data_IF_652049840775
#
_entry.id   IF_652049840775
#
_cell.length_a   1.000
_cell.length_b   1.000
_cell.length_c   1.000
_cell.angle_alpha   90.00
_cell.angle_beta   90.00
_cell.angle_gamma   90.00
#
_symmetry.space_group_name_H-M   'P 1'
#
loop_
_entity.id
_entity.type
_entity.pdbx_description
1 polymer ?
#
# COMPACT_ATOMS: atom_id res chain seq x y z
N UNK A 1 5.59 -13.45 20.70
CA UNK A 1 4.19 -13.13 20.52
C UNK A 1 3.89 -12.58 19.02
N UNK A 2 2.42 -13.18 18.74
CA UNK A 2 2.10 -12.44 17.18
C UNK A 2 0.56 -12.61 17.73
N UNK A 3 0.54 -11.19 16.18
CA UNK A 3 -0.99 -11.03 16.21
C UNK A 3 -1.08 -11.28 14.95
N UNK A 4 -2.01 -11.61 14.32
CA UNK A 4 -2.75 -11.78 13.18
C UNK A 4 -3.82 -10.95 12.69
N UNK A 5 -3.52 -10.47 11.32
CA UNK A 5 -4.56 -9.05 11.05
C UNK A 5 -5.38 -9.48 9.43
N UNK A 6 -5.97 -8.51 9.16
CA UNK A 6 -6.71 -8.79 8.10
C UNK A 6 -7.19 -7.25 7.46
N UNK A 7 -6.19 -7.19 5.99
CA UNK A 7 -6.88 -5.79 4.81
C UNK A 7 -6.48 -5.71 3.94
N UNK A 8 -6.55 -4.61 3.20
CA UNK A 8 -5.92 -4.33 1.84
C UNK A 8 -5.81 -5.45 1.24
N UNK A 9 -6.91 -6.95 1.16
CA UNK A 9 -7.13 -7.91 0.57
C UNK A 9 -6.64 -9.20 0.84
N UNK A 10 -5.49 -8.81 1.64
CA UNK A 10 -4.78 -9.91 2.58
C UNK A 10 -4.82 -10.19 4.02
N UNK A 11 -4.08 -11.40 4.38
CA UNK A 11 -3.91 -11.55 5.81
C UNK A 11 -2.17 -11.01 6.11
N UNK A 12 -2.09 -10.21 7.35
CA UNK A 12 -1.01 -9.41 8.06
C UNK A 12 -0.62 -10.67 9.12
N UNK A 13 0.96 -10.29 8.90
CA UNK A 13 1.11 -11.07 10.73
C UNK A 13 2.21 -10.59 11.02
N UNK A 14 2.16 -9.77 12.32
CA UNK A 14 3.13 -8.85 13.27
C UNK A 14 4.09 -9.98 14.22
N UNK A 15 4.83 -10.16 14.01
CA UNK A 15 5.89 -11.12 14.90
C UNK A 15 6.90 -10.21 15.73
N UNK A 16 6.06 -10.20 17.13
CA UNK A 16 7.12 -9.58 18.13
C UNK A 16 7.78 -10.39 19.04
N UNK A 17 9.55 -10.13 18.96
CA UNK A 17 10.45 -10.82 19.56
C UNK A 17 10.56 -10.16 21.35
N UNK A 18 9.80 -10.16 21.78
CA UNK A 18 9.46 -9.60 23.19
C UNK A 18 8.84 -10.36 23.91
N UNK A 19 9.54 -10.44 25.53
CA UNK A 19 8.45 -10.81 26.51
C UNK A 19 6.83 -9.96 26.32
N UNK A 20 5.60 -10.74 26.48
CA UNK A 20 4.52 -10.32 26.08
C UNK A 20 4.05 -8.61 25.97
N UNK A 21 4.09 -8.03 25.23
CA UNK A 21 3.76 -6.25 25.63
C UNK A 21 2.61 -6.01 26.68
N UNK A 22 2.94 -5.20 27.05
CA UNK A 22 2.21 -4.43 28.27
C UNK A 22 0.76 -4.23 28.05
N UNK A 23 0.37 -4.23 27.24
CA UNK A 23 -1.09 -3.81 26.35
C UNK A 23 -0.93 -4.96 25.16
N UNK A 24 -1.79 -5.97 24.77
CA UNK A 24 -1.64 -6.50 24.01
C UNK A 24 -2.66 -6.16 22.80
N UNK A 25 -3.81 -6.36 23.74
CA UNK A 25 -5.43 -5.93 23.25
C UNK A 25 -5.46 -4.65 22.46
N UNK A 26 -4.78 -3.67 23.83
CA UNK A 26 -4.60 -2.47 22.79
C UNK A 26 -3.84 -1.85 21.72
N UNK A 27 -2.69 -2.60 21.54
CA UNK A 27 -1.80 -2.72 20.31
C UNK A 27 -2.15 -3.58 19.86
N UNK A 28 -2.95 -4.80 19.13
CA UNK A 28 -3.64 -5.19 18.43
C UNK A 28 -5.06 -4.25 17.56
N UNK A 29 -5.92 -3.96 18.57
CA UNK A 29 -6.94 -2.51 18.26
C UNK A 29 -5.72 -1.51 16.79
N UNK A 30 -5.03 -1.04 17.77
CA UNK A 30 -4.17 -0.07 16.84
C UNK A 30 -4.14 -0.36 15.38
N UNK A 31 -3.02 -1.27 15.91
CA UNK A 31 -2.44 -1.71 14.50
C UNK A 31 -3.39 -2.36 13.01
N UNK A 32 -4.55 -2.79 13.61
CA UNK A 32 -5.71 -3.40 12.99
C UNK A 32 -6.70 -2.00 12.71
N UNK A 33 -6.61 -1.02 13.12
CA UNK A 33 -7.00 0.18 12.62
C UNK A 33 -6.23 1.09 12.11
N UNK A 34 -5.07 0.95 11.65
CA UNK A 34 -4.15 2.07 11.16
C UNK A 34 -4.38 0.94 9.58
N UNK A 35 -5.04 -0.54 9.09
CA UNK A 35 -5.01 -1.45 8.08
C UNK A 35 -6.10 -0.91 7.60
N UNK A 36 -7.36 -0.62 8.78
CA UNK A 36 -8.96 -0.12 8.05
C UNK A 36 -8.79 1.05 7.73
N UNK A 37 -8.29 1.97 8.09
CA UNK A 37 -8.13 3.51 8.05
C UNK A 37 -7.19 3.54 6.78
N UNK A 38 -6.41 2.73 6.53
CA UNK A 38 -5.04 3.05 5.23
C UNK A 38 -5.91 2.36 4.13
N UNK A 39 -6.97 1.46 3.90
CA UNK A 39 -7.68 0.73 2.68
C UNK A 39 -8.96 1.69 3.21
N UNK A 40 -9.74 2.88 3.71
CA UNK A 40 -10.64 3.11 3.75
C UNK A 40 -10.31 4.57 3.18
N UNK A 41 -8.80 4.86 3.10
CA UNK A 41 -8.74 6.37 2.58
C UNK A 41 -8.41 6.10 1.50
N UNK A 42 -7.09 4.63 0.76
CA UNK A 42 -6.52 4.28 0.04
C UNK A 42 -6.49 3.23 -1.48
N UNK A 43 -7.32 2.54 -0.77
CA UNK A 43 -7.92 1.51 -1.88
C UNK A 43 -8.58 2.39 -3.15
N UNK A 44 -8.23 1.79 -4.15
CA UNK A 44 -9.10 2.07 -5.40
C UNK A 44 -10.12 1.77 -5.73
N UNK A 45 -10.41 0.40 -5.02
CA UNK A 45 -11.51 -0.55 -4.88
C UNK A 45 -12.66 -0.24 -4.37
N UNK A 46 -12.59 0.60 -3.57
CA UNK A 46 -13.51 1.61 -2.34
C UNK A 46 -13.86 2.94 -3.14
N UNK A 47 -15.28 3.20 -3.84
CA UNK A 47 -15.77 4.14 -4.08
C UNK A 47 -15.70 5.43 -3.72
N UNK A 48 -15.34 5.46 -1.77
CA UNK A 48 -15.55 6.32 -1.14
C UNK A 48 -14.13 6.79 -0.56
N UNK A 49 -13.30 6.29 -1.19
CA UNK A 49 -11.77 6.51 -0.94
C UNK A 49 -11.49 7.49 -0.65
N UNK A 50 -10.06 8.10 -0.55
CA UNK A 50 -9.56 9.97 -1.12
C UNK A 50 -9.28 9.49 -2.53
N UNK A 51 -8.24 8.09 -3.11
CA UNK A 51 -7.48 7.91 -3.80
C UNK A 51 -8.95 7.61 -4.90
N UNK A 52 -10.35 6.93 -5.08
CA UNK A 52 -11.08 6.94 -5.88
C UNK A 52 -11.68 8.10 -5.81
N UNK A 53 -12.06 9.09 -5.24
CA UNK A 53 -12.39 10.56 -5.33
C UNK A 53 -11.68 11.63 -6.27
N UNK A 54 -10.27 11.45 -5.84
CA UNK A 54 -8.97 11.89 -6.65
C UNK A 54 -8.89 11.60 -8.27
N UNK A 55 -9.46 10.30 -8.48
CA UNK A 55 -9.31 9.50 -9.27
C UNK A 55 -10.39 9.53 -10.07
N UNK A 56 -11.83 10.00 -9.71
CA UNK A 56 -12.98 10.26 -10.50
C UNK A 56 -13.58 11.80 -10.39
N UNK A 57 -12.22 12.30 -9.54
CA UNK A 57 -12.34 14.45 -10.13
C UNK A 57 -12.19 14.49 -11.63
N UNK A 58 -12.83 15.49 -12.10
CA UNK A 58 -12.79 16.05 -13.17
C UNK A 58 -11.93 17.19 -13.44
N UNK A 59 -11.33 17.64 -11.93
CA UNK A 59 -10.60 18.72 -12.13
C UNK A 59 -9.29 18.98 -12.58
N UNK A 60 -9.08 19.63 -12.91
CA UNK A 60 -7.47 19.49 -12.85
C UNK A 60 -6.41 19.73 -12.20
N UNK A 61 -6.80 20.19 -11.09
CA UNK A 61 -6.00 20.25 -9.31
C UNK A 61 -6.84 19.83 -8.61
N UNK A 62 -6.29 18.62 -8.15
CA UNK A 62 -6.58 18.14 -6.78
C UNK A 62 -5.55 18.03 -5.50
N UNK A 63 -6.32 18.77 -4.27
CA UNK A 63 -5.36 18.62 -3.33
C UNK A 63 -5.42 17.35 -2.56
N UNK A 64 -4.02 17.25 -2.20
CA UNK A 64 -3.62 16.05 -1.59
C UNK A 64 -3.98 15.78 -0.10
N UNK A 65 -3.87 15.02 0.70
CA UNK A 65 -3.76 14.63 2.02
C UNK A 65 -2.18 14.31 2.25
N UNK A 66 -1.63 14.32 3.47
CA UNK A 66 0.36 14.33 3.47
C UNK A 66 0.18 12.95 2.94
N UNK A 67 -0.39 11.45 3.50
CA UNK A 67 0.15 10.48 2.79
C UNK A 67 0.36 10.64 1.27
N UNK A 68 -1.00 10.79 1.14
CA UNK A 68 -1.29 10.73 -0.37
C UNK A 68 -0.18 11.57 -1.17
N UNK A 69 0.32 12.99 -1.15
CA UNK A 69 1.58 13.33 -1.02
C UNK A 69 2.93 12.83 -1.28
N UNK A 70 2.80 12.05 0.22
CA UNK A 70 4.00 11.45 0.00
C UNK A 70 4.31 9.98 -0.90
N UNK A 71 3.01 9.48 -1.02
CA UNK A 71 3.21 8.41 -2.07
C UNK A 71 3.16 8.77 -3.54
N UNK A 72 3.05 9.76 -4.15
CA UNK A 72 2.58 10.43 -5.27
C UNK A 72 3.84 11.06 -5.55
N UNK A 73 4.75 11.44 -4.30
CA UNK A 73 5.66 12.01 -4.47
C UNK A 73 6.97 10.61 -4.71
N UNK A 74 6.78 9.62 -3.95
CA UNK A 74 7.51 8.25 -3.78
C UNK A 74 7.20 7.99 -5.48
N UNK A 75 6.55 7.78 -5.93
CA UNK A 75 5.72 7.29 -7.06
C UNK A 75 6.38 7.90 -8.23
N UNK A 76 6.31 9.59 -8.33
CA UNK A 76 6.93 9.95 -9.47
C UNK A 76 8.60 9.96 -9.34
N UNK A 77 9.15 9.55 -8.03
CA UNK A 77 10.80 9.53 -8.10
C UNK A 77 11.06 8.32 -8.67
N UNK A 78 10.41 7.05 -8.65
CA UNK A 78 10.78 5.62 -8.97
C UNK A 78 10.14 5.81 -10.30
N UNK A 79 9.37 6.73 -11.09
CA UNK A 79 9.13 6.78 -12.75
C UNK A 79 9.95 7.62 -13.05
N UNK A 80 10.88 8.56 -12.93
CA UNK A 80 12.32 9.15 -13.08
C UNK A 80 13.33 7.59 -12.85
N UNK A 81 13.13 7.20 -11.76
CA UNK A 81 14.60 6.40 -11.05
C UNK A 81 14.01 5.10 -12.58
N UNK A 82 12.72 4.44 -12.76
CA UNK A 82 12.99 3.67 -14.05
C UNK A 82 12.35 3.60 -15.44
N UNK A 83 12.80 5.03 -15.65
CA UNK A 83 13.07 5.40 -16.86
C UNK A 83 11.21 5.08 -17.61
N UNK A 84 10.53 5.28 -16.73
CA UNK A 84 9.13 5.14 -17.15
C UNK A 84 8.78 4.16 -16.92
N UNK A 85 9.05 3.22 -16.68
CA UNK A 85 8.75 1.83 -16.89
C UNK A 85 8.04 1.53 -15.16
N UNK A 86 8.09 2.23 -14.42
CA UNK A 86 7.47 2.05 -13.51
C UNK A 86 6.27 3.62 -13.38
N UNK A 87 5.04 3.46 -13.23
CA UNK A 87 4.01 4.74 -13.15
C UNK A 87 3.20 4.50 -12.24
N UNK A 88 2.69 5.31 -11.22
CA UNK A 88 1.13 5.15 -10.76
C UNK A 88 -0.04 5.44 -11.46
N UNK A 89 0.10 5.85 -12.65
CA UNK A 89 -0.92 6.42 -13.61
C UNK A 89 -1.42 4.97 -14.74
N UNK A 90 -1.50 3.71 -13.91
CA UNK A 90 -1.80 2.62 -14.70
C UNK A 90 -3.02 2.10 -14.23
N UNK A 91 -3.74 2.58 -13.01
CA UNK A 91 -5.84 2.11 -12.84
C UNK A 91 -6.48 1.65 -13.62
N UNK A 92 -6.13 2.63 -14.85
CA UNK A 92 -7.07 2.32 -16.20
C UNK A 92 -7.08 1.12 -16.87
N UNK A 93 -5.33 0.79 -16.89
CA UNK A 93 -5.07 -0.25 -17.97
C UNK A 93 -5.30 -1.68 -16.61
N UNK A 94 -5.16 -1.50 -15.87
CA UNK A 94 -5.39 -2.83 -14.63
C UNK A 94 -6.97 -2.72 -15.00
N UNK A 95 -7.38 -2.22 -14.86
CA UNK A 95 -9.12 -1.97 -15.42
C UNK A 95 -9.94 -2.18 -16.26
N UNK A 96 -8.92 -2.05 -17.47
CA UNK A 96 -9.07 -2.82 -18.89
C UNK A 96 -8.38 -4.51 -19.51
N UNK A 97 -7.72 -4.77 -17.91
CA UNK A 97 -7.60 -6.19 -18.34
C UNK A 97 -8.21 -7.08 -16.93
N UNK A 98 -9.24 -5.90 -16.36
CA UNK A 98 -10.68 -6.72 -16.10
C UNK A 98 -9.47 -6.91 -14.03
N UNK A 99 -8.72 -6.17 -13.99
CA UNK A 99 -8.56 -5.70 -12.59
C UNK A 99 -9.15 -4.36 -11.85
N UNK A 100 -10.36 -4.80 -12.47
CA UNK A 100 -11.28 -3.45 -11.87
C UNK A 100 -11.94 -3.96 -10.18
N UNK A 101 -12.89 -2.75 -10.31
CA UNK A 101 -13.53 -2.96 -8.35
C UNK A 101 -14.20 -4.18 -7.85
N UNK A 102 -14.69 -4.57 -9.28
CA UNK A 102 -15.51 -6.43 -9.13
C UNK A 102 -14.72 -7.18 -9.76
N UNK A 103 -13.47 -7.39 -9.53
CA UNK A 103 -12.36 -8.19 -9.69
C UNK A 103 -12.82 -9.39 -11.12
N UNK A 104 -13.46 -8.45 -12.14
CA UNK A 104 -14.25 -9.46 -13.35
C UNK A 104 -13.14 -10.17 -14.35
N UNK A 105 -12.16 -10.00 -13.85
CA UNK A 105 -10.58 -10.68 -14.83
C UNK A 105 -11.06 -10.98 -16.48
N UNK A 106 -12.27 -9.92 -16.61
CA UNK A 106 -12.28 -10.17 -18.13
C UNK A 106 -11.88 -8.65 -19.08
N UNK A 107 -10.63 -8.86 -20.04
CA UNK A 107 -10.45 -7.65 -20.80
C UNK A 107 -11.24 -6.99 -21.49
N UNK A 108 -11.33 -5.39 -21.49
CA UNK A 108 -11.97 -5.04 -22.83
C UNK A 108 -11.21 -4.46 -23.47
N UNK A 109 -11.74 -5.35 -24.65
CA UNK A 109 -11.04 -5.22 -26.37
C UNK A 109 -10.22 -4.27 -27.10
N UNK A 110 -11.53 -2.61 -26.91
CA UNK A 110 -11.36 -1.80 -27.99
C UNK A 110 -11.25 -0.47 -27.35
N UNK A 111 -10.30 -0.17 -25.98
CA UNK A 111 -10.03 1.03 -25.61
C UNK A 111 -8.97 1.67 -25.83
N UNK A 112 -8.38 2.08 -26.98
CA UNK A 112 -7.21 3.35 -26.85
C UNK A 112 -7.18 4.10 -25.95
N UNK A 113 -6.22 3.73 -25.09
CA UNK A 113 -6.07 4.57 -23.84
C UNK A 113 -4.82 5.39 -23.98
N UNK A 114 -4.61 6.76 -23.84
CA UNK A 114 -3.75 7.76 -23.94
C UNK A 114 -3.54 8.21 -22.78
N UNK A 115 -2.53 7.82 -22.13
CA UNK A 115 -2.26 8.44 -20.62
C UNK A 115 -2.25 9.45 -20.47
N UNK A 116 -2.85 10.22 -19.69
CA UNK A 116 -2.52 11.83 -19.31
C UNK A 116 -1.00 12.03 -18.77
N UNK A 117 -0.78 12.85 -18.10
CA UNK A 117 0.57 13.41 -17.36
C UNK A 117 0.22 14.15 -16.39
N UNK A 118 0.65 13.92 -15.24
CA UNK A 118 0.76 14.57 -13.83
C UNK A 118 1.89 15.33 -13.24
N UNK A 119 2.16 15.95 -12.28
CA UNK A 119 2.82 16.59 -10.93
C UNK A 119 2.19 17.12 -10.08
N UNK A 120 3.46 17.29 -9.38
CA UNK A 120 2.99 17.94 -7.96
C UNK A 120 3.19 19.20 -8.31
N UNK A 121 2.18 20.35 -7.13
CA UNK A 121 2.24 21.45 -7.18
C UNK A 121 1.80 22.46 -5.94
N UNK A 122 2.44 22.38 -5.13
CA UNK A 122 1.81 23.35 -3.73
C UNK A 122 1.07 22.48 -2.94
N UNK A 123 1.26 20.86 -2.84
CA UNK A 123 0.54 19.93 -2.24
C UNK A 123 -0.78 19.57 -3.25
N UNK A 124 -0.69 20.08 -4.45
CA UNK A 124 -1.90 19.46 -5.24
C UNK A 124 -1.49 18.64 -6.26
N UNK A 125 -1.89 17.44 -6.72
CA UNK A 125 -2.21 16.77 -7.84
C UNK A 125 -2.42 17.49 -9.28
N UNK A 126 -1.70 17.74 -9.71
CA UNK A 126 -2.01 18.85 -11.45
C UNK A 126 -1.49 17.61 -12.31
N UNK A 127 -3.12 17.50 -12.80
CA UNK A 127 -3.06 16.68 -13.88
C UNK A 127 -3.85 17.17 -15.32
N UNK A 128 -3.12 16.51 -16.60
CA UNK A 128 -3.57 16.81 -17.99
C UNK A 128 -3.97 15.59 -18.47
N UNK A 129 -5.24 15.59 -19.47
CA UNK A 129 -5.41 14.28 -19.99
C UNK A 129 -6.25 13.04 -18.39
N UNK A 130 -6.29 11.69 -19.25
CA UNK A 130 -6.56 10.74 -18.35
C UNK A 130 -5.62 10.58 -17.52
N UNK A 131 -5.61 10.77 -16.42
CA UNK A 131 -4.87 10.23 -14.82
C UNK A 131 -5.79 9.62 -13.87
N UNK A 132 -5.82 8.03 -13.75
CA UNK A 132 -5.80 7.29 -12.87
C UNK A 132 -5.38 6.41 -11.94
N UNK A 133 -4.73 7.20 -10.50
CA UNK A 133 -3.58 6.33 -10.21
C UNK A 133 -4.04 5.03 -9.54
N UNK A 134 -3.13 4.11 -9.50
CA UNK A 134 -2.78 3.07 -8.48
C UNK A 134 -1.80 3.13 -7.45
N UNK A 135 -1.85 2.87 -6.23
CA UNK A 135 -1.23 2.68 -5.13
C UNK A 135 -0.69 1.17 -4.54
N UNK A 136 -1.15 0.43 -5.80
CA UNK A 136 -1.14 -1.31 -5.32
C UNK A 136 0.35 -1.11 -5.10
N UNK A 137 1.35 -1.14 -5.58
CA UNK A 137 2.85 -1.56 -5.77
C UNK A 137 3.67 -0.05 -4.47
N UNK A 138 2.89 0.61 -4.02
CA UNK A 138 3.57 1.29 -3.25
C UNK A 138 2.88 0.97 -1.43
N UNK A 139 1.33 0.89 -1.73
CA UNK A 139 0.68 0.99 -0.42
C UNK A 139 1.28 0.30 0.51
N UNK A 140 1.09 -1.00 0.30
CA UNK A 140 1.50 -1.95 1.36
C UNK A 140 2.61 -1.78 2.46
N UNK A 141 4.30 -1.40 1.58
CA UNK A 141 5.13 -0.91 2.06
C UNK A 141 5.29 0.31 2.75
N UNK A 142 4.43 1.16 2.13
CA UNK A 142 4.16 2.66 2.81
C UNK A 142 3.46 2.59 4.56
N UNK A 143 2.36 1.20 3.95
CA UNK A 143 2.01 1.28 5.28
C UNK A 143 2.82 0.12 6.32
N UNK A 144 3.42 -0.67 5.88
CA UNK A 144 4.26 -1.56 6.99
C UNK A 144 5.22 -0.31 7.60
N UNK A 145 6.02 0.31 7.34
CA UNK A 145 6.66 1.58 7.44
C UNK A 145 5.79 2.13 8.41
N UNK A 146 4.64 2.67 8.31
CA UNK A 146 3.93 3.17 9.19
C UNK A 146 3.61 2.29 10.73
N UNK A 147 3.30 0.77 10.25
CA UNK A 147 3.30 -0.62 11.55
C UNK A 147 4.46 -0.20 12.18
N UNK A 148 6.05 -0.06 11.23
CA UNK A 148 7.12 -0.57 12.09
C UNK A 148 7.41 1.02 13.42
N UNK A 149 6.69 1.97 12.49
CA UNK A 149 6.86 3.05 13.61
C UNK A 149 5.83 3.20 14.78
N UNK A 150 4.84 2.90 14.39
CA UNK A 150 3.93 2.53 15.48
C UNK A 150 4.43 1.56 16.44
N UNK A 151 4.99 0.97 15.97
CA UNK A 151 5.58 -0.14 17.14
C UNK A 151 6.98 0.19 18.04
N UNK A 152 7.41 1.12 16.91
CA UNK A 152 9.09 1.84 17.79
C UNK A 152 8.17 2.91 19.16
N UNK A 153 7.51 3.30 18.55
CA UNK A 153 6.33 4.24 19.33
C UNK A 153 6.08 3.75 21.02
N UNK A 154 5.65 2.42 20.84
CA UNK A 154 5.11 1.48 21.78
C UNK A 154 6.50 0.53 22.19
N UNK A 155 7.57 1.30 22.16
CA UNK A 155 8.76 0.84 22.98
C UNK A 155 9.49 -1.00 22.54
N UNK A 156 8.37 -1.35 21.04
CA UNK A 156 8.77 -2.47 20.36
C UNK A 156 9.96 -2.72 19.77
N UNK A 157 11.22 -2.80 19.86
CA UNK A 157 12.38 -2.98 18.88
C UNK A 157 12.34 -3.68 17.77
N UNK A 158 12.28 -5.04 18.22
CA UNK A 158 12.27 -6.64 17.53
C UNK A 158 10.99 -6.83 17.12
N UNK A 159 10.96 -6.61 16.25
CA UNK A 159 9.53 -7.74 15.36
C UNK A 159 9.90 -7.79 14.01
N UNK A 160 9.06 -8.67 13.39
CA UNK A 160 8.89 -9.03 12.00
C UNK A 160 7.81 -8.24 11.75
N UNK A 161 7.39 -7.99 10.16
CA UNK A 161 6.05 -7.14 9.70
C UNK A 161 6.16 -8.22 8.41
N UNK A 162 4.74 -8.71 8.06
CA UNK A 162 4.18 -9.30 6.92
C UNK A 162 3.25 -9.03 6.51
N UNK A 163 3.50 -8.05 5.22
CA UNK A 163 1.56 -7.71 4.48
C UNK A 163 1.87 -8.39 3.26
N UNK A 164 1.30 -9.37 3.48
CA UNK A 164 0.93 -10.99 2.29
C UNK A 164 2.30 -10.54 1.19
N UNK A 165 3.57 -11.38 1.79
CA UNK A 165 4.50 -11.19 1.35
C UNK A 165 5.78 -10.28 0.80
N UNK A 166 5.08 -8.84 1.12
CA UNK A 166 5.91 -7.68 1.75
C UNK A 166 6.53 -7.86 3.27
N UNK A 167 7.50 -7.79 3.35
CA UNK A 167 8.24 -7.86 4.61
C UNK A 167 9.36 -6.61 4.92
N UNK A 168 8.90 -6.50 6.28
CA UNK A 168 9.77 -5.53 6.73
C UNK A 168 10.23 -6.29 8.85
N UNK A 169 11.71 -6.59 8.51
CA UNK A 169 12.51 -6.82 10.08
C UNK A 169 13.06 -5.87 10.58
N UNK A 170 12.88 -6.10 11.97
CA UNK A 170 14.78 -5.77 12.64
C UNK A 170 14.85 -6.98 12.73
N UNK A 171 16.33 -6.28 13.66
CA UNK A 171 16.80 -7.85 14.31
C UNK A 171 15.87 -8.72 15.43
N UNK A 172 16.52 -9.74 15.82
CA UNK A 172 15.61 -10.76 16.65
C UNK A 172 16.21 -9.71 18.24
N UNK A 173 15.48 -9.77 19.82
CA UNK A 173 16.29 -9.58 20.39
C UNK A 173 17.60 -10.35 21.26
N UNK A 174 18.03 -11.30 20.49
CA UNK A 174 19.59 -12.11 20.46
C UNK A 174 20.27 -11.70 19.46
N UNK A 175 19.99 -11.10 18.46
CA UNK A 175 20.00 -9.93 17.59
C UNK A 175 21.02 -11.02 16.47
N UNK A 176 20.02 -11.95 16.57
CA UNK A 176 20.18 -13.26 15.58
C UNK A 176 19.31 -12.71 14.12
N UNK A 177 19.04 -13.18 12.63
CA UNK A 177 18.25 -12.71 11.90
C UNK A 177 17.18 -13.53 11.77
N UNK A 178 16.03 -13.06 11.85
CA UNK A 178 14.67 -13.90 11.03
C UNK A 178 14.84 -14.94 10.08
N UNK A 179 14.24 -16.38 10.05
CA UNK A 179 14.28 -17.11 8.62
C UNK A 179 12.88 -16.88 8.49
N UNK A 180 13.19 -16.54 7.40
CA UNK A 180 12.13 -16.36 6.09
C UNK A 180 12.08 -17.35 5.02
N UNK A 181 10.57 -18.49 5.28
CA UNK A 181 10.93 -19.20 4.07
C UNK A 181 10.05 -19.12 3.08
N UNK A 182 10.32 -19.50 1.43
CA UNK A 182 9.99 -18.84 0.27
C UNK A 182 9.09 -20.43 -0.19
N UNK A 183 8.04 -19.85 -0.38
CA UNK A 183 6.75 -21.02 -0.58
C UNK A 183 7.55 -21.60 -2.44
N UNK A 184 7.29 -22.80 -2.76
CA UNK A 184 7.89 -23.12 -3.98
C UNK A 184 6.62 -23.08 -4.29
N UNK A 185 6.92 -22.63 -5.57
CA UNK A 185 5.30 -22.51 -6.74
C UNK A 185 4.62 -23.78 -6.95
N UNK A 186 5.96 -24.82 -6.98
CA UNK A 186 4.99 -26.00 -6.93
C UNK A 186 4.96 -27.09 -6.15
N UNK A 187 5.27 -26.67 -5.49
CA UNK A 187 5.48 -27.96 -4.01
C UNK A 187 4.49 -27.44 -2.66
N UNK A 188 3.61 -27.67 -2.31
CA UNK A 188 2.62 -27.22 -1.06
C UNK A 188 3.02 -28.05 0.00
N UNK A 189 4.25 -28.73 0.25
CA UNK A 189 4.58 -29.45 1.49
C UNK A 189 5.28 -28.71 2.83
#
# INVERSE_FOLDING_TARGET
>A
FSFNLTGLGTSWSIIIDTLRPSNPTHLYSLLQQQLVDFEAKYSRFLSTSQLSQLNNSSSPSYPLSPDLLTMINLGLKLKSLSHGHFDLNIATQLEDIGYDQHYSFTPKTDRQYIPGTYHLKNKHLIRRGQVKLDLGSLGKGYLIDQLAKTLHQHQIPYFLIDGGGDLYGTTKRDLSPWRIAIEHPFDSN
#
